data_IF_352113547331
#
_entry.id   IF_352113547331
#
_cell.length_a   1.000
_cell.length_b   1.000
_cell.length_c   1.000
_cell.angle_alpha   90.00
_cell.angle_beta   90.00
_cell.angle_gamma   90.00
#
_symmetry.space_group_name_H-M   'P 1'
#
loop_
_entity.id
_entity.type
_entity.pdbx_description
1 polymer ?
#
# COMPACT_ATOMS: atom_id res chain seq x y z
N UNK A 1 -8.53 5.84 0.71
CA UNK A 1 -8.69 4.70 0.22
C UNK A 1 -10.48 4.58 -0.06
N UNK A 2 -10.80 3.59 -0.53
CA UNK A 2 -12.65 3.25 -0.24
C UNK A 2 -12.89 2.17 0.48
N UNK A 3 -13.90 2.72 1.16
CA UNK A 3 -14.51 1.55 2.31
C UNK A 3 -14.58 0.50 1.53
N UNK A 4 -14.08 -0.47 2.94
CA UNK A 4 -14.04 -2.07 2.60
C UNK A 4 -15.45 -2.44 2.31
N UNK A 5 -15.65 -2.94 1.04
CA UNK A 5 -16.65 -3.77 0.89
C UNK A 5 -17.60 -4.53 1.78
N UNK A 6 -19.09 -4.46 1.68
CA UNK A 6 -19.70 -5.85 2.50
C UNK A 6 -19.24 -6.86 2.33
N UNK A 7 -18.88 -8.02 2.97
CA UNK A 7 -18.85 -9.25 3.03
C UNK A 7 -20.05 -9.75 2.52
N UNK A 8 -19.78 -10.72 1.20
CA UNK A 8 -20.55 -11.70 0.42
C UNK A 8 -20.09 -12.95 0.43
N UNK A 9 -20.72 -13.82 0.20
CA UNK A 9 -20.16 -14.91 -0.11
C UNK A 9 -20.37 -15.73 -1.72
N UNK A 10 -19.62 -16.24 -1.87
CA UNK A 10 -19.94 -16.76 -3.83
C UNK A 10 -21.72 -17.74 -4.07
N UNK A 11 -22.01 -17.53 -4.66
CA UNK A 11 -23.26 -18.00 -5.46
C UNK A 11 -23.26 -18.44 -6.41
N UNK A 12 -23.18 -19.71 -6.70
CA UNK A 12 -23.12 -20.38 -8.42
C UNK A 12 -24.20 -19.62 -8.92
N UNK A 13 -25.83 -19.72 -8.64
CA UNK A 13 -26.86 -19.19 -9.23
C UNK A 13 -26.92 -17.73 -9.19
N UNK A 14 -26.14 -16.90 -8.83
CA UNK A 14 -25.88 -15.53 -8.67
C UNK A 14 -25.35 -14.96 -10.00
N UNK A 15 -24.18 -15.73 -10.42
CA UNK A 15 -23.51 -15.76 -11.41
C UNK A 15 -24.41 -15.65 -12.73
N UNK A 16 -25.10 -16.93 -13.07
CA UNK A 16 -25.87 -17.12 -13.98
C UNK A 16 -26.77 -16.25 -14.38
N UNK A 17 -27.59 -15.65 -13.16
CA UNK A 17 -28.56 -14.72 -13.38
C UNK A 17 -28.21 -13.81 -13.71
N UNK A 18 -26.83 -13.38 -13.35
CA UNK A 18 -26.28 -12.01 -13.81
C UNK A 18 -25.53 -11.94 -14.51
N UNK A 19 -25.06 -13.13 -15.75
CA UNK A 19 -24.93 -13.59 -16.82
C UNK A 19 -26.39 -13.50 -17.93
N UNK A 20 -27.55 -13.85 -17.63
CA UNK A 20 -28.55 -13.30 -18.40
C UNK A 20 -29.15 -12.37 -18.29
N UNK A 21 -29.21 -11.45 -17.24
CA UNK A 21 -29.44 -10.18 -17.20
C UNK A 21 -28.72 -9.12 -17.27
N UNK A 22 -27.56 -9.58 -17.90
CA UNK A 22 -26.77 -8.68 -18.28
C UNK A 22 -26.74 -7.24 -19.41
N UNK A 23 -28.09 -7.50 -19.67
CA UNK A 23 -29.00 -6.86 -20.60
C UNK A 23 -30.06 -6.01 -20.09
N UNK A 24 -30.39 -6.21 -18.48
CA UNK A 24 -31.41 -5.21 -17.66
C UNK A 24 -30.87 -4.91 -16.38
N UNK A 25 -29.30 -4.89 -16.31
CA UNK A 25 -29.20 -4.38 -15.13
C UNK A 25 -28.04 -3.46 -15.26
N UNK A 26 -28.07 -2.31 -15.79
CA UNK A 26 -27.03 -0.98 -15.39
C UNK A 26 -28.26 -0.85 -14.18
N UNK A 27 -27.54 -0.19 -13.06
CA UNK A 27 -27.80 0.23 -12.03
C UNK A 27 -27.64 -0.65 -10.68
N UNK A 28 -26.72 -1.00 -10.37
CA UNK A 28 -26.57 -1.07 -8.74
C UNK A 28 -25.05 -1.49 -8.44
N UNK A 29 -24.20 -0.51 -8.63
CA UNK A 29 -22.89 -0.13 -8.05
C UNK A 29 -23.19 0.32 -6.35
N UNK A 30 -23.29 -1.08 -5.41
CA UNK A 30 -22.95 -0.81 -3.56
C UNK A 30 -22.06 0.58 -3.27
N UNK A 31 -22.75 1.77 -3.30
CA UNK A 31 -22.18 3.10 -3.09
C UNK A 31 -21.28 2.99 -3.35
N UNK A 32 -21.11 3.96 -4.65
CA UNK A 32 -19.87 4.83 -5.54
C UNK A 32 -19.56 5.91 -4.32
N UNK A 33 -19.35 6.14 -3.32
CA UNK A 33 -18.73 7.84 -3.34
C UNK A 33 -17.95 8.10 -4.33
N UNK A 34 -18.55 9.02 -5.39
CA UNK A 34 -18.00 8.94 -6.20
C UNK A 34 -16.71 10.01 -6.02
N UNK A 35 -15.54 9.58 -6.63
CA UNK A 35 -14.70 10.82 -6.53
C UNK A 35 -14.28 12.32 -6.90
N UNK A 36 -15.85 12.54 -7.33
CA UNK A 36 -15.86 14.27 -7.63
C UNK A 36 -16.21 14.94 -6.40
N UNK A 37 -16.42 14.30 -5.36
CA UNK A 37 -16.36 15.22 -3.87
C UNK A 37 -14.91 15.49 -3.70
N UNK A 38 -14.09 14.68 -3.56
CA UNK A 38 -12.71 14.73 -3.13
C UNK A 38 -11.81 15.66 -4.34
N UNK A 39 -11.39 17.04 -4.04
CA UNK A 39 -10.38 17.60 -4.46
C UNK A 39 -9.16 17.40 -4.64
N UNK A 40 -9.34 16.09 -5.30
CA UNK A 40 -7.46 15.34 -5.17
C UNK A 40 -6.65 16.29 -6.33
N UNK A 41 -6.14 16.50 -5.38
CA UNK A 41 -4.74 17.36 -5.82
C UNK A 41 -3.93 16.39 -7.02
N UNK A 42 -3.41 17.35 -8.07
CA UNK A 42 -2.77 16.43 -9.01
C UNK A 42 -1.80 15.88 -9.39
N UNK A 43 -1.53 14.63 -9.88
CA UNK A 43 -0.20 13.85 -9.33
C UNK A 43 1.07 14.75 -9.49
N UNK A 44 1.49 15.86 -10.46
CA UNK A 44 2.52 16.85 -10.89
C UNK A 44 2.47 17.82 -9.86
N UNK A 45 1.71 18.57 -9.28
CA UNK A 45 1.49 19.51 -8.21
C UNK A 45 2.11 18.67 -6.90
N UNK A 46 1.37 17.31 -6.40
CA UNK A 46 2.21 16.55 -5.35
C UNK A 46 4.12 16.94 -5.32
N UNK A 47 4.39 16.01 -6.66
CA UNK A 47 5.85 15.83 -7.20
C UNK A 47 6.26 17.82 -7.23
N UNK A 48 5.68 18.71 -6.97
CA UNK A 48 6.46 19.86 -7.10
C UNK A 48 6.19 19.76 -5.31
N UNK A 49 5.29 19.70 -5.03
CA UNK A 49 5.60 20.06 -3.33
C UNK A 49 6.44 19.54 -2.63
N UNK A 50 6.68 18.11 -3.20
CA UNK A 50 8.13 17.07 -2.56
C UNK A 50 8.90 18.06 -2.83
N UNK A 51 9.31 18.61 -3.97
CA UNK A 51 10.40 18.94 -4.73
C UNK A 51 10.88 20.03 -3.62
N UNK A 52 9.64 21.05 -3.57
CA UNK A 52 9.93 21.59 -2.26
C UNK A 52 10.11 22.22 -1.21
N UNK A 53 9.84 20.38 -0.10
CA UNK A 53 9.89 20.29 0.67
C UNK A 53 11.45 19.70 0.54
N UNK A 54 12.06 19.35 -0.37
CA UNK A 54 13.29 18.55 -0.46
C UNK A 54 14.46 20.03 -0.51
N UNK A 55 13.87 20.75 -1.23
CA UNK A 55 14.81 22.00 -1.39
C UNK A 55 14.89 22.80 0.11
N UNK A 56 13.61 22.80 0.74
CA UNK A 56 13.60 23.64 2.11
C UNK A 56 14.47 22.92 2.89
N UNK A 57 14.76 21.53 3.35
CA UNK A 57 15.19 20.80 3.99
C UNK A 57 16.76 20.80 3.37
N UNK A 58 17.52 21.26 2.35
CA UNK A 58 18.72 21.09 2.13
C UNK A 58 19.03 22.36 2.26
N UNK A 59 18.28 23.79 2.22
CA UNK A 59 18.62 25.26 2.45
C UNK A 59 18.75 25.18 4.04
N UNK A 60 17.81 24.25 4.71
CA UNK A 60 18.00 24.69 6.14
C UNK A 60 18.93 24.01 7.02
N UNK A 61 19.72 23.12 6.01
CA UNK A 61 21.25 22.73 6.51
C UNK A 61 22.31 23.23 6.16
N UNK A 62 22.26 24.32 5.37
CA UNK A 62 23.10 25.48 4.93
C UNK A 62 23.15 26.84 5.50
N UNK A 63 21.83 26.74 5.66
CA UNK A 63 21.27 28.38 6.65
C UNK A 63 22.26 28.18 8.22
N UNK A 64 21.90 26.96 8.71
CA UNK A 64 22.26 26.56 9.78
C UNK A 64 23.96 26.62 10.03
N UNK A 65 24.61 26.19 8.97
CA UNK A 65 25.85 26.09 8.44
C UNK A 65 26.02 27.26 8.76
N UNK A 66 25.48 28.44 7.74
CA UNK A 66 25.97 29.88 7.74
C UNK A 66 25.71 30.69 8.76
N UNK A 67 24.71 30.35 9.49
CA UNK A 67 24.43 31.02 11.09
C UNK A 67 25.23 30.47 11.73
N UNK A 68 26.14 29.70 12.21
CA UNK A 68 27.12 29.17 13.02
C UNK A 68 28.22 29.54 12.90
N UNK A 69 28.42 29.49 11.51
CA UNK A 69 29.87 30.30 10.77
C UNK A 69 29.76 31.55 11.24
N UNK A 70 28.88 32.14 11.24
CA UNK A 70 28.94 34.02 11.54
C UNK A 70 29.12 34.30 13.02
N UNK A 71 28.33 33.61 13.86
CA UNK A 71 28.11 33.31 15.20
C UNK A 71 30.02 32.84 15.80
N UNK A 72 30.33 31.87 15.46
CA UNK A 72 31.54 31.18 15.82
C UNK A 72 32.60 32.51 15.59
N UNK A 73 32.40 33.00 14.06
CA UNK A 73 33.56 34.46 13.51
C UNK A 73 33.19 35.75 14.62
N UNK A 74 32.17 35.83 15.22
CA UNK A 74 31.74 36.99 16.01
C UNK A 74 32.51 36.79 17.26
N UNK A 75 32.34 35.40 17.83
CA UNK A 75 32.36 34.64 19.36
C UNK A 75 34.09 34.99 19.69
N UNK A 76 34.67 34.57 18.13
CA UNK A 76 36.46 34.73 18.30
C UNK A 76 36.54 36.15 18.32
N UNK A 77 36.10 37.19 17.42
CA UNK A 77 36.25 38.58 17.91
C UNK A 77 36.32 38.98 19.25
N UNK A 78 35.13 38.37 19.71
CA UNK A 78 34.76 39.34 21.26
C UNK A 78 35.39 38.29 22.12
N UNK A 79 36.19 37.54 22.46
CA UNK A 79 36.83 36.61 23.07
C UNK A 79 38.64 36.85 23.32
N UNK A 80 38.94 37.72 22.03
CA UNK A 80 40.37 38.26 21.63
C UNK A 80 40.30 39.91 22.72
N UNK A 81 38.76 40.44 22.72
CA UNK A 81 38.62 41.12 23.17
C UNK A 81 38.23 41.46 24.95
N UNK A 82 38.09 40.46 25.14
CA UNK A 82 37.60 40.09 26.64
C UNK A 82 38.32 38.71 27.06
N UNK A 83 39.26 39.05 27.57
CA UNK A 83 40.24 38.49 28.41
C UNK A 83 39.92 38.90 29.46
N UNK A 84 38.68 38.05 30.10
CA UNK A 84 38.49 37.94 32.12
C UNK A 84 36.99 37.42 31.83
N UNK A 85 36.65 36.58 32.70
CA UNK A 85 35.52 36.18 33.63
C UNK A 85 34.58 34.94 32.75
N UNK A 86 34.78 33.79 33.85
CA UNK A 86 34.12 32.79 33.84
C UNK A 86 32.34 33.23 33.54
N UNK A 87 32.09 32.40 32.71
CA UNK A 87 30.73 32.33 32.80
C UNK A 87 30.10 30.79 32.41
N UNK A 88 30.25 29.41 32.98
CA UNK A 88 29.10 28.17 32.33
C UNK A 88 27.79 28.31 32.04
N UNK A 89 28.09 29.12 30.98
CA UNK A 89 26.85 28.50 30.18
C UNK A 89 26.89 26.71 29.18
N UNK A 90 25.80 26.00 29.72
CA UNK A 90 25.38 25.42 28.85
C UNK A 90 25.66 24.93 27.40
N UNK A 91 26.34 24.40 26.69
CA UNK A 91 26.70 24.45 25.63
C UNK A 91 25.60 23.87 24.88
N UNK A 92 24.37 24.79 23.97
CA UNK A 92 23.89 24.64 23.16
C UNK A 92 24.23 23.95 22.23
N UNK A 93 23.70 22.69 21.78
CA UNK A 93 24.42 21.96 20.66
C UNK A 93 23.76 22.64 19.84
N UNK A 94 24.73 22.31 18.31
CA UNK A 94 24.23 22.90 16.71
C UNK A 94 23.37 22.28 16.68
N UNK A 95 23.19 20.77 16.86
CA UNK A 95 21.89 20.25 15.94
C UNK A 95 20.62 20.39 16.84
N UNK A 96 20.34 21.15 17.89
CA UNK A 96 19.02 21.20 18.31
C UNK A 96 18.11 22.62 17.89
N UNK A 97 18.52 23.31 17.01
CA UNK A 97 18.32 24.18 17.16
C UNK A 97 16.75 24.38 15.79
N UNK A 98 17.26 23.70 15.07
CA UNK A 98 16.22 23.14 13.97
C UNK A 98 15.75 21.91 13.67
N UNK A 99 15.66 20.71 14.81
CA UNK A 99 15.86 19.78 14.68
C UNK A 99 14.04 18.81 14.87
N UNK A 100 13.26 20.23 14.99
CA UNK A 100 11.80 20.31 15.24
C UNK A 100 11.36 20.05 13.49
N UNK A 101 12.04 21.27 12.97
CA UNK A 101 11.61 21.59 11.96
C UNK A 101 11.84 20.43 10.76
N UNK A 102 12.93 20.28 10.54
CA UNK A 102 14.11 18.35 10.06
C UNK A 102 12.87 17.60 10.25
N UNK A 103 12.70 17.35 11.44
CA UNK A 103 11.43 16.19 11.57
C UNK A 103 10.42 16.49 10.76
N UNK A 104 10.00 17.76 11.10
CA UNK A 104 8.66 17.95 10.41
C UNK A 104 8.71 18.06 9.37
N UNK A 105 9.57 18.79 8.28
CA UNK A 105 9.76 18.34 6.78
C UNK A 105 9.97 17.31 6.53
N UNK A 106 10.29 16.32 6.77
CA UNK A 106 10.77 14.74 6.60
C UNK A 106 9.32 14.11 6.85
N UNK A 107 8.40 14.02 7.83
CA UNK A 107 7.49 13.40 8.11
C UNK A 107 6.18 14.14 7.02
N UNK A 108 6.56 15.25 6.57
CA UNK A 108 5.42 16.10 5.18
C UNK A 108 5.96 15.38 4.40
N UNK A 109 7.19 15.51 3.76
CA UNK A 109 7.69 14.48 2.56
C UNK A 109 7.41 12.77 2.56
N UNK A 110 7.07 12.08 3.97
CA UNK A 110 6.63 10.91 3.58
C UNK A 110 5.21 10.68 3.28
N UNK A 111 4.35 11.81 4.44
CA UNK A 111 2.99 12.04 3.88
C UNK A 111 2.87 12.42 2.40
N UNK A 112 3.46 13.03 1.47
CA UNK A 112 3.05 12.94 0.30
C UNK A 112 3.43 11.92 -0.43
N UNK A 113 4.84 11.40 -0.01
CA UNK A 113 4.98 10.25 -1.06
C UNK A 113 3.96 9.19 -0.30
N UNK A 114 3.28 8.59 0.37
CA UNK A 114 2.68 7.67 1.15
C UNK A 114 1.13 7.90 0.12
N UNK A 115 1.01 9.38 -0.08
CA UNK A 115 -0.72 9.92 -0.20
C UNK A 115 -0.22 9.84 -2.12
N UNK A 116 0.65 10.06 -2.49
CA UNK A 116 1.02 9.91 -4.01
C UNK A 116 0.80 8.79 -4.78
N UNK A 117 1.97 7.44 -4.04
CA UNK A 117 1.01 6.31 -4.52
C UNK A 117 0.19 5.83 -4.02
N UNK A 118 -0.37 6.15 -3.20
CA UNK A 118 -2.19 5.98 -2.92
C UNK A 118 -2.93 6.22 -3.69
N UNK A 119 -2.97 7.35 -3.96
CA UNK A 119 -3.79 8.34 -5.25
C UNK A 119 -3.55 7.80 -6.50
N UNK A 120 -2.55 7.35 -6.88
CA UNK A 120 -2.03 6.63 -8.36
C UNK A 120 -2.90 5.29 -7.88
N UNK A 121 -2.82 4.12 -7.30
CA UNK A 121 -3.43 3.33 -7.26
C UNK A 121 -4.87 3.24 -6.89
N UNK A 122 -5.26 3.54 -6.08
CA UNK A 122 -6.63 3.99 -6.03
C UNK A 122 -7.74 4.98 -6.44
N UNK A 123 -7.08 5.92 -7.63
CA UNK A 123 -7.71 7.03 -7.95
C UNK A 123 -7.34 6.66 -9.78
N UNK A 124 -6.05 7.42 -10.06
CA UNK A 124 -5.72 7.12 -11.53
C UNK A 124 -5.63 5.68 -12.68
N UNK A 125 -4.77 4.60 -11.73
CA UNK A 125 -5.28 3.42 -11.92
C UNK A 125 -6.66 2.25 -11.22
N UNK A 126 -7.38 3.13 -10.96
CA UNK A 126 -8.69 2.85 -9.93
C UNK A 126 -9.01 1.26 -11.04
N UNK A 127 -9.83 1.75 -12.33
CA UNK A 127 -10.20 0.96 -13.16
C UNK A 127 -9.18 -0.68 -13.64
N UNK A 128 -8.27 -0.39 -13.77
CA UNK A 128 -7.24 -1.12 -13.98
C UNK A 128 -7.00 -2.18 -12.97
N UNK A 129 -6.26 -1.55 -12.31
CA UNK A 129 -5.82 -1.89 -10.59
C UNK A 129 -6.93 -2.85 -9.41
N UNK A 130 -8.19 -1.83 -9.35
CA UNK A 130 -8.59 -2.28 -8.26
C UNK A 130 -10.01 -3.04 -9.10
N UNK A 131 -10.68 -2.44 -10.47
CA UNK A 131 -12.02 -3.07 -10.96
C UNK A 131 -11.79 -4.41 -11.93
N UNK A 132 -10.78 -4.19 -12.21
CA UNK A 132 -10.81 -5.53 -13.51
C UNK A 132 -9.72 -6.48 -13.17
N UNK A 133 -8.60 -6.10 -12.15
CA UNK A 133 -7.62 -7.36 -11.66
C UNK A 133 -8.17 -8.86 -10.91
N UNK A 134 -7.86 -9.41 -11.47
CA UNK A 134 -8.69 -11.00 -11.43
C UNK A 134 -10.25 -11.06 -11.70
N UNK A 135 -10.63 -10.10 -11.95
CA UNK A 135 -11.98 -10.11 -12.12
C UNK A 135 -12.07 -10.47 -13.91
N UNK A 136 -13.34 -11.95 -14.16
CA UNK A 136 -14.01 -12.81 -12.84
C UNK A 136 -12.96 -13.64 -12.39
N UNK A 137 -11.59 -14.22 -12.62
CA UNK A 137 -10.77 -14.95 -12.30
C UNK A 137 -9.31 -14.38 -12.57
N UNK A 138 -8.42 -15.32 -11.75
CA UNK A 138 -7.01 -14.97 -11.98
C UNK A 138 -6.61 -15.32 -13.12
N UNK A 139 -7.28 -16.26 -14.04
CA UNK A 139 -6.66 -16.64 -15.27
C UNK A 139 -6.91 -15.27 -16.66
N UNK A 140 -7.93 -15.05 -16.06
CA UNK A 140 -8.62 -14.13 -17.28
C UNK A 140 -8.08 -12.95 -17.32
N UNK A 141 -7.57 -12.19 -16.02
CA UNK A 141 -7.27 -10.57 -15.86
C UNK A 141 -5.81 -10.54 -14.96
N UNK A 142 -4.86 -10.90 -15.36
CA UNK A 142 -3.51 -10.96 -14.89
C UNK A 142 -3.19 -9.53 -14.56
N UNK A 143 -2.32 -9.28 -13.47
CA UNK A 143 -1.02 -8.19 -13.07
C UNK A 143 -0.60 -8.01 -14.79
N UNK A 144 -0.29 -8.58 -15.50
CA UNK A 144 0.75 -8.26 -17.18
C UNK A 144 -0.37 -6.79 -17.10
N UNK A 145 -1.44 -7.03 -17.68
CA UNK A 145 -2.41 -5.52 -18.16
C UNK A 145 -1.60 -4.32 -17.21
N UNK A 146 -1.50 -3.98 -15.69
CA UNK A 146 -1.54 -3.35 -15.21
C UNK A 146 0.50 -3.07 -15.46
N UNK A 147 1.13 -3.42 -15.91
CA UNK A 147 2.58 -2.97 -16.25
C UNK A 147 2.69 -2.10 -17.11
N UNK A 148 2.35 -1.63 -18.24
CA UNK A 148 2.36 -0.20 -18.76
C UNK A 148 2.05 0.58 -18.10
N UNK A 149 0.19 0.55 -17.57
CA UNK A 149 -0.12 1.59 -17.09
C UNK A 149 0.68 2.32 -15.49
N UNK A 150 1.48 1.37 -14.92
CA UNK A 150 2.29 1.97 -13.60
C UNK A 150 3.43 1.74 -14.58
N UNK A 151 4.32 1.77 -15.40
CA UNK A 151 5.36 2.11 -16.00
C UNK A 151 5.04 3.76 -16.31
N UNK A 152 3.85 4.08 -17.13
CA UNK A 152 3.82 5.12 -17.46
C UNK A 152 3.43 6.30 -16.51
N UNK A 153 2.56 5.70 -15.20
CA UNK A 153 2.57 6.50 -13.74
C UNK A 153 4.51 7.03 -13.28
N UNK A 154 5.10 6.02 -13.53
CA UNK A 154 6.09 5.70 -12.96
C UNK A 154 6.70 6.84 -13.48
N UNK A 155 6.84 6.78 -14.62
CA UNK A 155 7.46 7.34 -15.30
C UNK A 155 7.57 9.03 -15.47
N UNK A 156 5.98 9.44 -15.43
CA UNK A 156 5.96 10.85 -14.91
C UNK A 156 6.44 11.14 -13.64
N UNK A 157 6.26 9.95 -12.88
CA UNK A 157 6.75 10.73 -11.25
C UNK A 157 8.34 11.16 -11.70
N UNK A 158 9.06 10.24 -12.07
CA UNK A 158 10.41 10.38 -12.44
C UNK A 158 10.98 11.87 -12.92
N UNK A 159 9.98 11.82 -14.14
CA UNK A 159 10.18 13.26 -15.00
C UNK A 159 10.00 14.45 -13.88
N UNK A 160 9.57 14.46 -13.25
CA UNK A 160 9.38 15.94 -12.09
C UNK A 160 10.13 15.79 -10.86
N UNK A 161 10.08 14.14 -10.46
CA UNK A 161 10.63 14.22 -8.99
C UNK A 161 12.46 13.93 -9.10
N UNK A 162 12.72 15.49 -8.23
CA UNK A 162 14.65 15.32 -8.16
C UNK A 162 14.88 14.24 -8.03
N UNK A 163 16.32 13.59 -8.12
CA UNK A 163 17.27 12.14 -8.24
C UNK A 163 17.03 12.10 -6.83
N UNK A 164 17.42 12.19 -5.96
CA UNK A 164 16.90 11.76 -4.40
C UNK A 164 15.94 11.60 -3.78
N UNK A 165 14.96 11.81 -4.42
CA UNK A 165 13.55 11.37 -3.51
C UNK A 165 13.16 10.19 -4.57
N UNK A 166 13.60 9.99 -5.83
CA UNK A 166 12.65 8.80 -6.83
C UNK A 166 12.91 7.68 -6.06
N UNK A 167 13.73 7.12 -5.30
CA UNK A 167 13.26 5.65 -4.63
C UNK A 167 12.75 6.34 -3.51
N UNK A 168 12.56 7.14 -2.94
CA UNK A 168 11.23 7.29 -1.91
C UNK A 168 9.81 7.21 -2.12
N UNK A 169 9.73 8.06 -3.60
CA UNK A 169 8.03 8.12 -4.15
C UNK A 169 7.95 6.85 -4.89
N UNK A 170 8.92 6.01 -5.60
CA UNK A 170 8.65 4.62 -6.37
C UNK A 170 8.49 3.85 -4.88
N UNK A 171 8.85 3.90 -3.57
CA UNK A 171 8.90 2.51 -2.73
C UNK A 171 7.04 3.06 -2.00
N UNK A 172 7.06 3.91 -2.47
CA UNK A 172 5.60 4.33 -1.78
C UNK A 172 4.77 3.89 -2.70
N UNK A 173 5.00 4.22 -3.86
CA UNK A 173 4.01 3.48 -5.23
C UNK A 173 3.92 1.92 -5.03
N UNK A 174 5.32 1.17 -4.77
CA UNK A 174 5.77 -0.15 -4.16
C UNK A 174 4.24 -0.62 -3.28
N UNK A 175 4.81 0.02 -1.99
CA UNK A 175 3.79 0.03 -1.10
C UNK A 175 2.24 -0.18 -1.40
N UNK A 176 2.05 1.17 -1.72
CA UNK A 176 -0.17 1.12 -2.29
C UNK A 176 -0.23 0.12 -3.80
N UNK A 177 0.72 -0.06 -4.27
CA UNK A 177 0.61 -1.14 -5.20
C UNK A 177 0.15 -2.92 -4.12
N UNK A 178 1.27 -2.96 -3.57
CA UNK A 178 1.18 -4.35 -2.58
C UNK A 178 -0.28 -3.97 -1.80
N UNK A 179 -0.45 -2.95 -1.12
CA UNK A 179 -1.99 -2.66 -0.80
C UNK A 179 -3.06 -2.80 -1.80
N UNK A 180 -3.50 -2.35 -2.78
CA UNK A 180 -3.93 -2.46 -3.79
C UNK A 180 -4.06 -3.86 -4.36
N UNK A 181 -2.98 -4.80 -4.74
CA UNK A 181 -3.26 -5.96 -4.75
C UNK A 181 -4.06 -7.03 -3.30
N UNK A 182 -3.72 -6.24 -2.23
CA UNK A 182 -4.73 -7.31 -0.67
C UNK A 182 -5.51 -6.98 -0.86
N UNK A 183 -5.76 -5.68 -1.70
CA UNK A 183 -7.66 -5.18 -1.17
C UNK A 183 -8.25 -6.22 -2.27
N UNK A 184 -7.48 -5.93 -3.92
CA UNK A 184 -8.34 -6.92 -4.81
C UNK A 184 -8.34 -8.59 -4.64
N UNK A 185 -7.69 -8.91 -3.39
CA UNK A 185 -7.53 -10.30 -3.18
C UNK A 185 -8.72 -10.70 -2.35
N UNK A 186 -8.60 -9.82 -0.99
CA UNK A 186 -9.22 -9.70 0.44
C UNK A 186 -10.18 -9.23 0.34
N UNK A 187 -10.78 -8.27 -0.28
CA UNK A 187 -12.03 -6.88 -0.07
C UNK A 187 -12.36 -6.61 -1.78
N UNK A 188 -11.85 -7.58 -2.45
CA UNK A 188 -12.25 -7.36 -4.39
C UNK A 188 -13.77 -7.48 -4.26
N UNK A 189 -14.51 -7.67 -3.74
CA UNK A 189 -16.05 -7.79 -4.17
C UNK A 189 -16.77 -8.98 -4.44
N UNK A 190 -17.88 -9.31 -4.85
CA UNK A 190 -18.87 -10.41 -4.85
C UNK A 190 -18.17 -11.05 -7.31
N UNK A 191 -17.90 -9.87 -7.96
CA UNK A 191 -17.61 -10.34 -9.26
C UNK A 191 -16.08 -11.06 -9.11
N UNK A 192 -15.42 -11.54 -8.35
CA UNK A 192 -13.98 -11.99 -7.95
C UNK A 192 -14.17 -13.71 -7.32
N UNK A 193 -13.54 -14.54 -8.27
CA UNK A 193 -13.80 -15.60 -7.79
C UNK A 193 -12.56 -16.39 -7.33
N UNK A 194 -11.59 -16.96 -6.32
CA UNK A 194 -10.91 -17.60 -5.96
C UNK A 194 -10.86 -19.52 -5.94
N UNK A 195 -9.98 -19.85 -6.71
CA UNK A 195 -10.02 -21.33 -6.27
C UNK A 195 -8.78 -21.93 -5.78
N UNK A 196 -8.02 -22.75 -4.88
CA UNK A 196 -6.89 -23.53 -4.61
C UNK A 196 -5.75 -23.72 -5.79
N UNK A 197 -6.28 -23.65 -6.86
CA UNK A 197 -5.31 -23.95 -8.17
C UNK A 197 -4.68 -21.78 -8.54
N UNK A 198 -5.27 -21.18 -7.86
CA UNK A 198 -5.09 -19.92 -8.81
C UNK A 198 -3.59 -19.58 -8.03
N UNK A 199 -3.36 -20.32 -6.26
CA UNK A 199 -2.55 -19.80 -5.76
C UNK A 199 -1.11 -19.73 -6.41
N UNK A 200 -1.14 -20.67 -7.46
CA UNK A 200 0.53 -20.42 -8.15
C UNK A 200 0.34 -19.32 -8.95
N UNK A 201 -0.36 -18.98 -9.55
CA UNK A 201 -0.52 -17.51 -11.11
C UNK A 201 -0.94 -16.36 -10.15
N UNK A 202 -1.30 -16.19 -8.73
CA UNK A 202 -0.90 -15.34 -7.87
C UNK A 202 0.26 -15.22 -7.42
N UNK A 203 0.82 -16.03 -7.19
CA UNK A 203 2.68 -15.92 -6.99
C UNK A 203 3.20 -15.59 -7.94
N UNK A 204 2.85 -16.60 -9.23
CA UNK A 204 4.06 -15.81 -10.93
C UNK A 204 3.07 -14.16 -11.09
N UNK A 205 2.06 -13.79 -10.66
CA UNK A 205 1.84 -12.21 -10.91
C UNK A 205 2.38 -11.36 -9.45
N UNK A 206 2.97 -11.92 -8.77
CA UNK A 206 3.12 -11.24 -7.81
C UNK A 206 5.31 -10.89 -7.45
N UNK A 207 5.35 -12.15 -8.27
CA UNK A 207 6.73 -11.70 -8.45
C UNK A 207 6.83 -11.03 -10.09
N UNK A 208 5.97 -11.04 -11.23
CA UNK A 208 6.15 -9.98 -11.97
C UNK A 208 6.73 -8.37 -11.14
N UNK A 209 5.31 -8.15 -10.51
CA UNK A 209 5.43 -6.85 -9.63
C UNK A 209 6.60 -6.58 -9.11
N UNK A 210 6.90 -7.87 -8.57
CA UNK A 210 8.44 -7.42 -7.60
C UNK A 210 9.46 -7.67 -8.67
N UNK A 211 9.29 -7.89 -9.68
CA UNK A 211 10.69 -7.15 -10.81
C UNK A 211 10.55 -6.51 -11.67
N UNK A 212 9.31 -5.78 -11.83
CA UNK A 212 8.93 -4.92 -11.88
C UNK A 212 9.58 -3.74 -11.30
N UNK A 213 9.24 -3.53 -9.99
CA UNK A 213 9.73 -2.15 -9.19
C UNK A 213 11.02 -2.58 -8.79
N UNK A 214 12.38 -3.76 -8.68
CA UNK A 214 13.33 -4.01 -9.12
C UNK A 214 14.15 -3.27 -10.21
N UNK A 215 13.07 -3.69 -11.13
CA UNK A 215 13.90 -3.38 -13.20
C UNK A 215 15.15 -3.48 -13.02
N UNK A 216 15.45 -4.92 -12.76
CA UNK A 216 16.76 -5.33 -13.43
C UNK A 216 18.03 -4.91 -12.92
N UNK A 217 17.56 -4.04 -11.52
CA UNK A 217 18.88 -3.37 -10.83
C UNK A 217 18.85 -1.51 -11.08
N UNK A 218 18.19 -1.22 -12.05
CA UNK A 218 17.75 0.18 -11.76
C UNK A 218 16.53 0.63 -11.12
N UNK A 219 16.29 -0.43 -10.84
CA UNK A 219 15.18 0.06 -9.66
C UNK A 219 15.38 0.54 -7.95
N UNK A 220 14.74 -0.32 -7.60
CA UNK A 220 14.44 -0.26 -6.22
C UNK A 220 15.15 -1.65 -5.81
N UNK A 221 15.94 -1.31 -4.46
CA UNK A 221 16.97 -2.53 -3.99
C UNK A 221 16.19 -3.68 -3.81
N UNK A 222 16.91 -4.99 -4.62
CA UNK A 222 15.96 -6.07 -4.42
C UNK A 222 15.85 -7.02 -3.03
N UNK A 223 16.78 -6.23 -1.99
CA UNK A 223 16.59 -6.72 -0.44
C UNK A 223 15.74 -6.25 0.10
N UNK A 224 15.16 -4.38 -0.59
CA UNK A 224 13.72 -3.69 0.07
C UNK A 224 12.89 -4.08 -0.28
N UNK A 225 12.53 -4.41 -1.84
CA UNK A 225 11.27 -4.98 -2.72
C UNK A 225 11.50 -6.32 -2.01
N UNK A 226 11.76 -7.04 -2.04
CA UNK A 226 11.87 -8.63 -0.84
C UNK A 226 10.90 -8.75 0.57
N UNK A 227 11.31 -7.44 1.24
CA UNK A 227 10.74 -7.73 2.22
C UNK A 227 9.24 -6.92 2.56
N UNK A 228 9.10 -6.20 1.77
CA UNK A 228 7.81 -5.40 1.50
C UNK A 228 6.88 -6.51 0.85
N UNK A 229 7.55 -7.51 -0.02
CA UNK A 229 6.23 -8.77 -0.56
C UNK A 229 6.01 -9.24 0.40
N UNK A 230 6.87 -9.72 2.02
CA UNK A 230 6.71 -10.91 2.72
C UNK A 230 5.43 -11.14 2.84
N UNK A 231 4.70 -10.36 3.43
CA UNK A 231 3.10 -10.62 3.95
C UNK A 231 2.36 -10.84 2.75
N UNK A 232 2.17 -10.10 1.28
CA UNK A 232 1.64 -10.22 0.39
C UNK A 232 1.71 -11.88 0.11
N UNK A 233 2.98 -12.40 -0.32
CA UNK A 233 3.09 -13.73 -0.15
C UNK A 233 2.84 -14.47 0.89
N UNK A 234 2.77 -14.44 1.80
CA UNK A 234 2.17 -15.57 2.54
C UNK A 234 0.37 -15.28 2.71
N UNK A 235 -0.20 -14.04 2.23
CA UNK A 235 -1.24 -14.41 2.23
C UNK A 235 -1.97 -15.04 0.74
N UNK A 236 -0.98 -15.35 -0.60
CA UNK A 236 -1.44 -16.12 -1.40
C UNK A 236 -1.14 -17.55 -1.03
N UNK A 237 -0.37 -17.86 -0.40
CA UNK A 237 -0.08 -19.08 -0.01
C UNK A 237 -1.49 -19.16 0.70
N UNK A 238 -1.91 -19.13 1.61
CA UNK A 238 -3.60 -18.77 2.39
C UNK A 238 -4.39 -19.25 1.35
N UNK A 239 -4.19 -18.39 0.09
CA UNK A 239 -5.11 -19.00 -1.34
C UNK A 239 -4.95 -20.24 -1.75
N UNK A 240 -3.93 -21.17 -1.49
CA UNK A 240 -3.38 -22.49 -2.00
C UNK A 240 -3.96 -23.35 -1.06
N UNK A 241 -4.60 -23.29 0.05
CA UNK A 241 -5.13 -24.48 0.83
C UNK A 241 -6.27 -24.86 0.69
N UNK A 242 -6.34 -25.71 1.09
CA UNK A 242 -7.87 -26.69 1.12
C UNK A 242 -8.83 -25.57 2.15
N UNK A 243 -9.88 -26.17 1.30
CA UNK A 243 -11.27 -25.05 1.83
C UNK A 243 -11.19 -25.54 3.78
N UNK A 244 -11.43 -27.23 4.08
CA UNK A 244 -11.27 -27.51 5.24
C UNK A 244 -10.33 -27.39 6.29
N UNK A 245 -9.20 -26.76 5.98
CA UNK A 245 -7.73 -26.53 6.53
C UNK A 245 -8.29 -25.02 7.05
N UNK A 246 -8.68 -24.24 5.63
CA UNK A 246 -9.07 -22.67 6.64
C UNK A 246 -9.92 -22.41 7.09
N UNK A 247 -11.25 -23.37 7.61
CA UNK A 247 -12.06 -23.37 7.87
C UNK A 247 -11.65 -23.84 9.77
N UNK A 248 -10.93 -25.04 9.27
CA UNK A 248 -10.01 -25.35 10.71
C UNK A 248 -9.66 -24.22 11.38
N UNK A 249 -8.56 -23.46 10.38
CA UNK A 249 -7.87 -22.74 11.57
C UNK A 249 -8.26 -21.29 11.90
N UNK A 250 -9.79 -20.70 10.98
CA UNK A 250 -10.38 -19.78 11.11
C UNK A 250 -11.59 -20.13 12.63
N UNK A 251 -11.75 -21.12 13.13
CA UNK A 251 -12.38 -22.00 14.26
C UNK A 251 -11.48 -21.50 15.59
N UNK A 252 -10.17 -21.88 14.97
CA UNK A 252 -8.94 -22.04 16.55
C UNK A 252 -8.94 -20.49 16.50
N UNK A 253 -8.55 -19.24 15.28
CA UNK A 253 -8.30 -17.74 15.28
C UNK A 253 -9.48 -17.27 16.16
N UNK A 254 -11.02 -17.78 16.14
CA UNK A 254 -12.22 -16.89 16.46
C UNK A 254 -12.36 -17.44 17.85
N UNK A 255 -11.71 -18.71 18.67
CA UNK A 255 -11.65 -19.06 20.03
C UNK A 255 -13.32 -19.50 20.02
N UNK A 256 -13.55 -20.64 18.91
CA UNK A 256 -15.02 -21.19 18.63
C UNK A 256 -14.35 -22.93 19.21
N UNK A 257 -12.82 -23.01 18.79
CA UNK A 257 -12.93 -24.45 19.89
C UNK A 257 -12.27 -24.35 21.43
N UNK A 258 -12.93 -25.04 21.59
CA UNK A 258 -12.56 -25.43 23.35
C UNK A 258 -11.17 -26.11 23.89
N UNK A 259 -10.95 -26.51 22.70
CA UNK A 259 -9.51 -27.55 23.38
C UNK A 259 -8.21 -27.56 22.42
N UNK A 260 -7.52 -26.37 22.53
CA UNK A 260 -6.01 -26.68 22.11
C UNK A 260 -5.41 -26.56 21.11
N UNK A 261 -6.06 -26.69 19.96
CA UNK A 261 -6.04 -26.40 17.88
C UNK A 261 -4.84 -25.19 18.04
N UNK A 262 -3.71 -25.80 18.06
CA UNK A 262 -2.80 -24.56 17.31
C UNK A 262 -3.48 -24.55 16.38
N UNK A 263 -3.50 -23.02 16.13
CA UNK A 263 -3.14 -22.10 14.60
C UNK A 263 -1.89 -22.77 13.77
N UNK A 264 -2.38 -23.45 12.63
CA UNK A 264 -0.98 -24.04 11.55
C UNK A 264 -0.75 -23.00 11.23
N UNK A 265 -1.84 -22.05 10.58
CA UNK A 265 -1.44 -21.03 9.00
C UNK A 265 -1.03 -19.95 9.93
N UNK A 266 -1.01 -19.44 10.84
CA UNK A 266 -0.50 -17.93 11.45
C UNK A 266 -1.30 -17.21 11.15
N UNK A 267 -2.73 -17.14 10.60
CA UNK A 267 -3.42 -16.15 9.86
C UNK A 267 -4.18 -15.33 10.38
N UNK A 268 -4.40 -13.90 10.62
CA UNK A 268 -5.82 -13.93 11.54
C UNK A 268 -6.85 -13.97 11.06
N UNK A 269 -8.31 -14.11 12.05
CA UNK A 269 -9.81 -14.40 11.87
C UNK A 269 -10.01 -13.57 10.64
N UNK A 270 -9.93 -12.31 10.92
CA UNK A 270 -10.03 -11.34 9.49
C UNK A 270 -9.64 -11.88 8.26
N UNK A 271 -8.77 -11.54 7.87
CA UNK A 271 -8.24 -12.69 6.71
C UNK A 271 -8.45 -13.68 6.54
N UNK A 272 -8.52 -15.04 7.52
CA UNK A 272 -9.39 -16.38 6.88
C UNK A 272 -10.71 -16.08 6.12
N UNK A 273 -11.50 -15.00 6.90
CA UNK A 273 -12.75 -15.17 6.87
C UNK A 273 -13.01 -14.53 4.86
N UNK A 274 -12.39 -13.47 5.09
CA UNK A 274 -12.57 -12.83 3.87
C UNK A 274 -12.09 -13.42 2.33
N UNK A 275 -10.97 -14.52 2.73
CA UNK A 275 -10.75 -15.42 1.73
C UNK A 275 -11.71 -16.56 2.12
N UNK A 276 -12.05 -16.82 2.41
CA UNK A 276 -13.27 -17.84 2.43
C UNK A 276 -14.76 -17.32 1.65
N UNK A 277 -14.78 -16.16 1.83
CA UNK A 277 -15.84 -15.46 0.78
C UNK A 277 -15.69 -15.06 -0.52
N UNK A 278 -14.11 -15.11 -0.80
CA UNK A 278 -14.00 -15.10 -1.87
C UNK A 278 -13.92 -16.25 -2.79
N UNK A 279 -14.02 -17.34 -2.01
CA UNK A 279 -13.99 -19.03 -2.44
C UNK A 279 -14.87 -19.43 -3.09
N UNK A 280 -14.08 -19.63 -4.40
CA UNK A 280 -15.36 -20.38 -5.56
C UNK A 280 -16.40 -21.66 -5.48
N UNK A 281 -15.68 -22.49 -4.11
CA UNK A 281 -16.47 -23.82 -3.52
C UNK A 281 -17.55 -24.03 -2.88
N UNK A 282 -18.58 -25.16 -3.32
CA UNK A 282 -19.71 -24.83 -2.23
C UNK A 282 -19.50 -25.00 -0.49
N UNK A 283 -18.73 -25.63 -0.20
CA UNK A 283 -18.08 -25.74 0.94
C UNK A 283 -17.88 -24.45 1.88
N UNK A 284 -17.02 -23.30 1.54
CA UNK A 284 -16.99 -22.57 1.83
C UNK A 284 -17.87 -21.43 2.25
N UNK A 285 -18.86 -21.65 0.93
CA UNK A 285 -20.55 -20.74 0.69
C UNK A 285 -20.78 -20.77 1.87
N UNK A 286 -21.57 -22.71 2.21
CA UNK A 286 -22.04 -23.29 3.37
C UNK A 286 -22.18 -22.95 4.36
N UNK A 287 -20.56 -23.46 5.03
CA UNK A 287 -19.83 -22.39 6.09
C UNK A 287 -20.02 -21.57 6.38
N UNK A 288 -19.89 -20.23 5.76
CA UNK A 288 -20.50 -18.59 5.69
C UNK A 288 -21.92 -18.46 6.01
N UNK A 289 -22.94 -19.26 4.99
CA UNK A 289 -23.67 -18.78 5.53
C UNK A 289 -24.44 -19.53 6.99
N UNK A 290 -23.96 -20.47 7.18
CA UNK A 290 -24.38 -21.17 8.36
C UNK A 290 -23.95 -20.66 9.67
N UNK A 291 -22.75 -20.53 9.75
CA UNK A 291 -21.86 -20.06 11.03
C UNK A 291 -22.03 -18.01 11.02
N UNK A 292 -21.53 -17.58 10.00
CA UNK A 292 -21.76 -16.18 10.14
C UNK A 292 -22.95 -15.44 9.23
N UNK A 293 -23.83 -16.30 8.69
CA UNK A 293 -25.34 -15.41 8.33
C UNK A 293 -24.91 -14.43 6.77
N UNK A 294 -23.61 -14.89 6.65
CA UNK A 294 -23.21 -14.00 5.31
C UNK A 294 -24.16 -14.22 3.76
N UNK A 295 -24.78 -12.59 3.36
CA UNK A 295 -25.46 -13.01 2.29
C UNK A 295 -25.12 -13.74 1.33
#
# INVERSE_FOLDING_TARGET
MPPVPILTRYRKEARIKAFLKKELFDTLTPDETMPNEISVLATPTLCVQLNTLYYEISHLNKLVDSIWERWTSKRSQEKLIKKSIDEKSKSFSQKDIFDGSRKAINAAMDRICEYTGTKIVFCDLRVPFIDNLYNPTVCASRVDALIEPLDMELNQLCDIVVEPLRDRIVMSLLQASLDGLLRVILDGGSWRVFFPSDAKLLEEDLEVLKEFFISGGDGLPRSVVQNQVVHVRHLIKLHGYETTELVEDLKCASGMEMQGGKCKLGADFKTLLRILCHRGDSEASQFLKKQFKIP
#
